data_IF_605075006059
#
_entry.id   IF_605075006059
#
_cell.length_a   1.000
_cell.length_b   1.000
_cell.length_c   1.000
_cell.angle_alpha   90.00
_cell.angle_beta   90.00
_cell.angle_gamma   90.00
#
_symmetry.space_group_name_H-M   'P 1'
#
loop_
_entity.id
_entity.type
_entity.pdbx_description
1 polymer ?
#
# COMPACT_ATOMS: atom_id res chain seq x y z
N UNK A 1 6.51 -5.92 2.48
CA UNK A 1 7.45 -5.42 3.89
C UNK A 1 6.91 -6.75 4.67
N UNK A 2 7.63 -6.71 5.82
CA UNK A 2 7.57 -8.02 6.74
C UNK A 2 6.44 -8.06 7.88
N UNK A 3 5.42 -7.22 7.49
CA UNK A 3 4.83 -6.32 8.83
C UNK A 3 3.57 -7.18 8.03
N UNK A 4 3.48 -6.82 6.99
CA UNK A 4 2.25 -7.34 5.72
C UNK A 4 1.69 -8.42 5.66
N UNK A 5 2.90 -9.72 5.66
CA UNK A 5 3.35 -10.92 5.00
C UNK A 5 2.41 -11.65 4.98
N UNK A 6 1.88 -11.68 6.73
CA UNK A 6 1.52 -12.78 6.82
C UNK A 6 -0.60 -12.97 6.74
N UNK A 7 -0.70 -11.25 6.50
CA UNK A 7 -1.74 -10.92 5.76
C UNK A 7 -2.19 -11.29 4.48
N UNK A 8 -1.34 -10.88 3.33
CA UNK A 8 -1.84 -11.54 2.24
C UNK A 8 -1.06 -10.53 1.24
N UNK A 9 -1.18 -10.10 -0.11
CA UNK A 9 -0.95 -9.15 -1.29
C UNK A 9 -2.20 -8.68 -1.15
N UNK A 10 -1.72 -7.27 -0.95
CA UNK A 10 -2.37 -6.20 -1.06
C UNK A 10 -2.15 -4.87 -0.65
N UNK A 11 -2.53 -3.71 -1.03
CA UNK A 11 -2.25 -2.25 -0.50
C UNK A 11 -2.15 -1.94 1.22
N UNK A 12 -1.11 -1.92 1.96
CA UNK A 12 -1.70 -1.78 3.34
C UNK A 12 -0.78 -0.64 4.09
N UNK A 13 -1.51 0.29 4.66
CA UNK A 13 -0.77 1.27 5.36
C UNK A 13 0.23 0.78 6.91
N UNK A 14 1.26 1.36 7.11
CA UNK A 14 1.82 0.64 8.45
C UNK A 14 2.27 1.49 8.94
N UNK A 15 1.84 1.77 10.62
CA UNK A 15 1.82 3.21 11.19
C UNK A 15 3.09 2.54 12.19
N UNK A 16 4.47 2.97 12.24
CA UNK A 16 5.79 3.36 12.63
C UNK A 16 5.77 4.15 13.64
N UNK A 17 5.98 4.01 14.99
CA UNK A 17 6.44 4.71 15.98
C UNK A 17 8.56 4.17 16.52
N UNK A 18 8.83 4.90 16.16
CA UNK A 18 10.81 5.29 16.34
C UNK A 18 10.36 5.79 18.18
N UNK A 19 11.36 4.69 18.71
CA UNK A 19 11.48 5.25 19.78
C UNK A 19 13.13 4.99 19.93
N UNK A 20 13.85 5.93 20.55
CA UNK A 20 15.45 6.45 20.87
C UNK A 20 16.18 5.15 19.12
N UNK A 21 16.96 4.22 19.09
CA UNK A 21 16.81 3.56 17.39
C UNK A 21 16.29 2.07 17.26
N UNK A 22 15.25 2.56 17.55
CA UNK A 22 14.30 1.43 17.46
C UNK A 22 12.73 2.02 16.72
N UNK A 23 12.28 1.10 15.79
CA UNK A 23 11.52 1.45 15.23
C UNK A 23 10.11 -0.27 15.69
N UNK A 24 8.72 0.03 15.91
CA UNK A 24 8.23 -0.51 16.58
C UNK A 24 6.72 -0.64 15.18
N UNK A 25 6.30 -1.39 14.74
CA UNK A 25 4.95 -1.44 13.84
C UNK A 25 3.65 -1.23 14.84
N UNK A 26 2.87 -0.18 14.86
CA UNK A 26 1.79 0.33 15.90
C UNK A 26 0.45 -0.35 15.32
N UNK A 27 0.33 -0.13 13.84
CA UNK A 27 -1.19 -0.39 13.23
C UNK A 27 -0.56 -1.12 11.64
N UNK A 28 -1.48 -1.92 11.31
CA UNK A 28 -0.97 -2.54 10.22
C UNK A 28 -3.13 -1.91 9.39
N UNK A 29 -2.81 -0.96 8.74
CA UNK A 29 -4.81 -0.96 8.11
C UNK A 29 -4.60 -1.57 6.17
N UNK A 30 -5.44 -2.33 6.17
CA UNK A 30 -5.88 -2.61 5.36
C UNK A 30 -6.54 -1.96 3.68
N UNK A 31 -7.33 -1.26 4.76
CA UNK A 31 -7.66 -0.14 3.30
C UNK A 31 -7.24 1.17 3.98
N UNK A 32 -5.58 1.76 4.27
CA UNK A 32 -5.34 2.96 4.16
C UNK A 32 -5.96 4.22 3.12
N UNK A 33 -5.78 5.57 3.60
CA UNK A 33 -6.36 6.43 2.90
C UNK A 33 -5.24 6.68 2.26
N UNK A 34 -5.38 7.43 1.12
CA UNK A 34 -4.29 8.29 0.08
C UNK A 34 -5.18 9.40 0.00
N UNK A 35 -4.41 10.73 0.44
CA UNK A 35 -4.63 11.67 0.62
C UNK A 35 -3.64 12.69 -0.54
N UNK A 36 -4.13 13.42 -1.41
CA UNK A 36 -3.50 14.17 -2.06
C UNK A 36 -2.85 15.19 -1.11
N UNK A 37 -1.92 15.65 -1.52
CA UNK A 37 -0.23 16.10 -0.65
C UNK A 37 0.14 15.54 0.31
N UNK A 38 0.08 14.10 0.70
CA UNK A 38 0.81 13.52 1.88
C UNK A 38 1.35 12.45 1.29
N UNK A 39 -0.04 11.48 0.72
CA UNK A 39 0.99 10.24 0.50
C UNK A 39 1.81 10.22 -1.06
N UNK A 40 0.84 11.15 -1.54
CA UNK A 40 1.98 11.63 -3.12
C UNK A 40 2.75 12.39 -3.30
N UNK A 41 3.63 12.57 -2.04
CA UNK A 41 4.42 13.73 -2.10
C UNK A 41 5.75 12.99 -2.75
N UNK A 42 5.97 12.13 -2.65
CA UNK A 42 7.25 11.11 -2.90
C UNK A 42 7.33 10.75 -4.38
N UNK A 43 6.12 9.94 -4.86
CA UNK A 43 6.11 9.48 -6.10
C UNK A 43 5.27 10.15 -7.49
N UNK A 44 4.20 11.28 -6.45
CA UNK A 44 3.11 11.97 -7.40
C UNK A 44 2.32 11.43 -7.99
N UNK A 45 2.01 11.48 -9.04
CA UNK A 45 1.03 10.75 -10.35
C UNK A 45 1.35 9.38 -10.37
N UNK A 46 2.54 8.46 -10.33
CA UNK A 46 2.81 7.72 -10.31
C UNK A 46 2.44 6.48 -9.35
N UNK A 47 1.94 7.59 -8.13
CA UNK A 47 1.24 6.57 -6.73
C UNK A 47 -0.23 6.12 -7.44
N UNK A 48 -0.71 7.08 -8.11
CA UNK A 48 -2.24 6.32 -8.52
C UNK A 48 -2.23 6.04 -9.96
N UNK A 49 -1.10 5.64 -10.38
CA UNK A 49 -0.86 4.90 -12.02
C UNK A 49 -0.83 3.58 -11.12
N UNK A 50 0.39 3.30 -10.27
CA UNK A 50 0.64 1.87 -9.78
C UNK A 50 -0.62 1.41 -8.89
N UNK A 51 -1.58 1.93 -8.17
CA UNK A 51 -2.41 1.60 -7.88
C UNK A 51 -3.96 1.55 -8.44
N UNK A 52 -3.76 2.04 -9.69
CA UNK A 52 -4.52 1.51 -10.82
C UNK A 52 -4.33 0.24 -11.56
N UNK A 53 -2.82 0.15 -12.07
CA UNK A 53 -2.60 -0.82 -12.42
C UNK A 53 -2.87 -2.28 -11.93
N UNK A 54 -2.67 -2.08 -10.87
CA UNK A 54 -3.12 -3.57 -9.83
C UNK A 54 -4.15 -3.62 -10.19
N UNK A 55 -5.33 -3.03 -9.95
CA UNK A 55 -6.73 -2.79 -10.41
C UNK A 55 -7.31 -3.96 -11.28
N UNK A 56 -6.83 -3.09 -12.82
CA UNK A 56 -6.49 -3.28 -13.83
C UNK A 56 -5.88 -4.87 -14.01
N UNK A 57 -4.81 -5.37 -13.52
CA UNK A 57 -4.64 -6.26 -13.84
C UNK A 57 -5.60 -7.20 -12.76
N UNK A 58 -6.15 -7.46 -11.85
CA UNK A 58 -6.73 -8.09 -10.96
C UNK A 58 -8.42 -8.16 -11.44
N UNK A 59 -8.84 -7.42 -12.28
CA UNK A 59 -10.39 -7.32 -13.11
C UNK A 59 -9.53 -8.37 -14.78
N UNK A 60 -8.52 -7.92 -15.35
CA UNK A 60 -8.26 -8.68 -16.63
C UNK A 60 -8.20 -10.35 -16.00
N UNK A 61 -7.37 -10.88 -15.12
CA UNK A 61 -6.85 -11.76 -14.43
C UNK A 61 -8.74 -12.60 -13.94
N UNK A 62 -9.54 -12.01 -13.44
CA UNK A 62 -10.64 -12.36 -13.07
C UNK A 62 -11.62 -12.71 -13.97
N UNK A 63 -11.30 -11.92 -15.46
CA UNK A 63 -12.26 -12.27 -16.94
C UNK A 63 -11.53 -13.26 -17.67
N UNK A 64 -10.22 -13.79 -17.80
CA UNK A 64 -9.45 -14.44 -18.52
C UNK A 64 -8.99 -14.02 -19.80
N UNK A 65 -8.80 -12.16 -19.41
CA UNK A 65 -7.66 -11.41 -20.31
C UNK A 65 -6.38 -11.85 -19.75
N UNK A 66 -5.64 -12.23 -20.31
CA UNK A 66 -4.11 -12.49 -20.33
C UNK A 66 -3.15 -10.97 -20.04
#
# INVERSE_FOLDING_TARGET
>A
MKATRLIGDGLYGVDIKSLDDKNYVIEVNDNPNIDQGVEDQVLGENLYQQIMSVFLQRIRRKHGYV
#
